data_IF_958290248257
#
_entry.id   IF_958290248257
#
_cell.length_a   1.000
_cell.length_b   1.000
_cell.length_c   1.000
_cell.angle_alpha   90.00
_cell.angle_beta   90.00
_cell.angle_gamma   90.00
#
_symmetry.space_group_name_H-M   'P 1'
#
loop_
_entity.id
_entity.type
_entity.pdbx_description
1 polymer ?
#
# COMPACT_ATOMS: atom_id res chain seq x y z
N UNK A 1 11.95 -8.14 8.66
CA UNK A 1 12.03 -6.81 7.68
C UNK A 1 11.12 -7.57 6.34
N UNK A 2 10.32 -6.80 6.15
CA UNK A 2 9.46 -6.73 4.74
C UNK A 2 9.52 -5.36 4.37
N UNK A 3 9.03 -5.34 2.95
CA UNK A 3 8.94 -4.17 2.21
C UNK A 3 9.96 -4.30 1.11
N UNK A 4 10.43 -2.92 0.53
CA UNK A 4 11.01 -2.71 -1.21
C UNK A 4 11.22 -3.52 -1.96
N UNK A 5 9.28 -3.44 -1.69
CA UNK A 5 8.46 -3.80 -3.82
C UNK A 5 8.99 -2.62 -4.34
N UNK A 6 9.47 -3.32 -5.45
CA UNK A 6 9.44 -2.33 -6.86
C UNK A 6 8.35 -1.76 -6.94
N UNK A 7 8.23 -0.42 -7.66
CA UNK A 7 7.26 0.46 -8.03
C UNK A 7 7.95 1.15 -9.48
N UNK A 8 7.21 0.99 -10.31
CA UNK A 8 7.09 2.47 -11.35
C UNK A 8 6.62 3.72 -11.16
N UNK A 9 7.83 5.18 -11.05
CA UNK A 9 7.75 6.39 -10.81
C UNK A 9 6.43 6.94 -11.77
N UNK A 10 5.89 7.58 -11.55
CA UNK A 10 4.87 8.72 -12.54
C UNK A 10 5.81 10.00 -13.28
N UNK A 11 5.56 9.63 -14.39
CA UNK A 11 5.66 10.48 -15.14
C UNK A 11 4.78 12.10 -14.97
N UNK A 12 5.97 12.69 -14.24
CA UNK A 12 5.13 14.26 -13.20
C UNK A 12 4.56 14.85 -14.62
N UNK A 13 5.72 14.64 -15.83
CA UNK A 13 5.49 16.13 -17.28
C UNK A 13 4.22 15.73 -17.80
N UNK A 14 4.36 14.45 -18.36
CA UNK A 14 2.80 14.18 -19.21
C UNK A 14 1.54 14.22 -17.96
N UNK A 15 1.43 13.97 -16.72
CA UNK A 15 0.60 14.06 -16.03
C UNK A 15 0.21 15.04 -15.39
N UNK A 16 0.88 16.02 -15.64
CA UNK A 16 0.79 17.69 -15.54
C UNK A 16 -0.18 18.31 -16.91
N UNK A 17 0.49 17.30 -18.25
CA UNK A 17 -0.92 18.22 -19.00
C UNK A 17 -2.07 18.29 -18.84
N UNK A 18 -3.02 19.13 -18.95
CA UNK A 18 -4.36 19.61 -18.95
C UNK A 18 -5.05 18.50 -19.82
N UNK A 19 -4.76 18.17 -21.38
CA UNK A 19 -5.54 17.40 -21.99
C UNK A 19 -5.33 15.87 -21.58
N UNK A 20 -4.23 14.96 -20.76
CA UNK A 20 -3.73 13.97 -20.43
C UNK A 20 -4.20 13.77 -19.57
N UNK A 21 -4.23 14.71 -18.04
CA UNK A 21 -5.10 14.55 -16.84
C UNK A 21 -6.48 14.47 -17.18
N UNK A 22 -7.07 15.28 -17.64
CA UNK A 22 -8.27 15.22 -18.44
C UNK A 22 -9.03 13.92 -18.81
N UNK A 23 -8.57 13.19 -19.79
CA UNK A 23 -9.06 11.79 -20.21
C UNK A 23 -8.79 11.02 -19.22
N UNK A 24 -7.88 10.36 -18.31
CA UNK A 24 -8.47 10.15 -17.49
C UNK A 24 -8.87 10.01 -15.83
N UNK A 25 -8.09 11.21 -15.33
CA UNK A 25 -8.20 11.69 -14.20
C UNK A 25 -7.24 10.71 -13.42
N UNK A 26 -5.95 10.14 -13.88
CA UNK A 26 -5.04 9.44 -13.50
C UNK A 26 -3.87 9.89 -13.75
N UNK A 27 -2.61 9.85 -13.23
CA UNK A 27 -1.38 10.12 -13.65
C UNK A 27 -0.83 8.78 -14.23
N UNK A 28 0.15 9.41 -15.45
CA UNK A 28 0.66 8.71 -15.87
C UNK A 28 1.99 7.53 -15.46
N UNK A 29 2.43 6.43 -15.92
CA UNK A 29 3.81 5.88 -15.34
C UNK A 29 4.62 6.62 -16.27
N UNK A 30 6.11 6.41 -15.70
CA UNK A 30 7.32 6.87 -16.37
C UNK A 30 7.99 5.12 -16.79
N UNK A 31 7.62 4.66 -17.81
CA UNK A 31 8.07 3.14 -18.15
C UNK A 31 9.50 3.46 -18.58
N UNK A 32 9.95 3.98 -18.51
CA UNK A 32 11.70 4.15 -18.84
C UNK A 32 12.43 3.88 -17.58
N UNK A 33 11.24 4.03 -16.66
CA UNK A 33 12.18 4.28 -15.51
C UNK A 33 11.30 3.11 -14.81
N UNK A 34 10.92 2.02 -15.64
CA UNK A 34 10.08 0.35 -15.03
C UNK A 34 10.45 -0.27 -13.57
N UNK A 35 9.55 -0.26 -12.82
CA UNK A 35 10.11 -1.28 -11.73
C UNK A 35 11.61 -0.39 -11.05
N UNK A 36 11.89 0.65 -11.08
CA UNK A 36 13.45 1.49 -10.40
C UNK A 36 13.19 1.73 -9.16
N UNK A 37 11.82 2.59 -8.67
CA UNK A 37 11.81 2.90 -7.52
C UNK A 37 11.78 1.75 -6.55
N UNK A 38 11.63 2.10 -5.01
CA UNK A 38 11.55 1.23 -3.92
C UNK A 38 10.58 1.82 -2.61
N UNK A 39 9.57 0.98 -1.98
CA UNK A 39 9.12 1.67 -0.92
C UNK A 39 10.26 1.32 0.23
N UNK A 40 9.56 1.75 1.33
CA UNK A 40 10.84 1.70 2.54
C UNK A 40 10.73 0.32 3.20
N UNK A 41 11.23 -0.28 3.79
CA UNK A 41 11.38 -1.39 4.52
C UNK A 41 10.67 -1.10 5.47
N UNK A 42 10.41 -2.21 5.82
CA UNK A 42 9.39 -1.60 7.52
C UNK A 42 9.42 -3.54 8.59
N UNK A 43 8.85 -3.19 9.70
CA UNK A 43 8.90 -4.67 10.47
C UNK A 43 7.37 -4.83 10.85
N UNK A 44 7.01 -6.26 11.10
CA UNK A 44 5.67 -6.75 11.27
C UNK A 44 6.06 -7.69 12.52
N UNK A 45 5.16 -8.17 13.01
CA UNK A 45 5.31 -8.74 14.09
C UNK A 45 3.96 -9.58 14.30
N UNK A 46 4.39 -10.49 14.04
CA UNK A 46 2.45 -11.86 14.27
C UNK A 46 2.58 -12.16 15.41
N UNK A 47 1.63 -12.57 16.38
CA UNK A 47 1.64 -13.08 17.56
C UNK A 47 0.15 -14.18 17.44
N UNK A 48 0.85 -15.36 17.54
CA UNK A 48 -0.40 -16.74 17.88
C UNK A 48 -0.35 -17.04 19.14
N UNK A 49 -1.06 -17.64 20.10
CA UNK A 49 -1.47 -18.58 20.62
C UNK A 49 -2.21 -19.68 20.58
N UNK A 50 -1.75 -21.00 20.61
CA UNK A 50 -3.01 -21.87 20.32
C UNK A 50 -3.01 -22.68 21.89
N UNK A 51 -4.00 -23.45 22.18
CA UNK A 51 -4.68 -23.96 22.97
C UNK A 51 -5.22 -25.45 22.86
N UNK A 52 -4.99 -26.77 22.84
CA UNK A 52 -5.88 -28.18 22.63
C UNK A 52 -6.03 -28.23 23.98
N UNK A 53 -7.20 -29.22 24.00
CA UNK A 53 -7.84 -29.91 25.34
C UNK A 53 -8.09 -31.14 24.69
N UNK A 54 -8.09 -32.13 25.23
CA UNK A 54 -8.23 -33.88 24.79
C UNK A 54 -9.02 -34.28 25.74
N UNK A 55 -10.05 -35.02 24.90
CA UNK A 55 -11.07 -35.72 25.44
C UNK A 55 -11.03 -37.42 24.77
N UNK A 56 -11.47 -38.08 25.37
CA UNK A 56 -11.79 -39.59 24.55
C UNK A 56 -12.34 -39.38 23.67
N UNK A 57 -11.35 -39.55 22.29
CA UNK A 57 -12.24 -39.50 21.52
C UNK A 57 -12.39 -38.23 20.12
N UNK A 58 -11.61 -37.29 21.08
CA UNK A 58 -12.61 -35.78 20.51
C UNK A 58 -11.04 -34.89 21.20
N UNK A 59 -11.09 -33.99 19.96
CA UNK A 59 -9.61 -32.95 20.99
C UNK A 59 -10.64 -31.83 19.90
N UNK A 60 -10.17 -30.65 21.02
CA UNK A 60 -10.63 -29.25 21.00
C UNK A 60 -9.51 -28.55 21.15
N UNK A 61 -9.32 -27.61 20.03
CA UNK A 61 -8.03 -26.73 19.42
C UNK A 61 -8.80 -24.91 19.90
N UNK A 62 -8.28 -24.51 19.86
CA UNK A 62 -8.47 -23.05 19.98
C UNK A 62 -7.39 -22.29 20.06
N UNK A 63 -7.27 -21.09 18.89
CA UNK A 63 -6.58 -20.08 18.11
C UNK A 63 -6.99 -18.74 18.59
N UNK A 64 -5.92 -17.92 18.98
CA UNK A 64 -5.80 -16.35 19.23
C UNK A 64 -4.73 -15.86 18.27
N UNK A 65 -4.87 -15.44 17.02
CA UNK A 65 -3.77 -14.53 15.71
C UNK A 65 -4.10 -13.61 15.80
N UNK A 66 -2.97 -12.31 16.65
CA UNK A 66 -2.73 -10.76 16.23
C UNK A 66 -1.45 -10.86 14.85
N UNK A 67 -1.94 -10.21 13.99
CA UNK A 67 -1.08 -10.01 12.87
C UNK A 67 -0.79 -8.61 12.94
N UNK A 68 0.38 -7.81 12.66
CA UNK A 68 0.80 -6.56 12.96
C UNK A 68 0.78 -5.31 14.32
N UNK A 69 1.11 -7.04 15.55
CA UNK A 69 0.96 -6.35 16.87
C UNK A 69 1.73 -5.01 17.19
N UNK A 70 2.74 -4.59 16.37
CA UNK A 70 3.46 -3.56 16.21
C UNK A 70 2.65 -1.90 15.86
N UNK A 71 1.25 -2.47 14.91
CA UNK A 71 0.34 -1.41 14.62
C UNK A 71 1.52 -0.35 13.41
N UNK A 72 2.43 -1.08 12.82
CA UNK A 72 2.98 -0.36 11.82
C UNK A 72 2.30 0.18 10.37
N UNK A 73 3.03 1.33 9.94
CA UNK A 73 2.17 1.42 8.78
C UNK A 73 3.38 1.37 7.83
N UNK A 74 2.88 1.09 6.62
CA UNK A 74 4.19 0.85 6.00
C UNK A 74 3.80 1.83 4.52
N UNK A 75 4.42 2.79 3.92
CA UNK A 75 4.27 3.56 2.68
C UNK A 75 4.26 2.48 1.69
N UNK A 76 3.02 3.22 0.63
CA UNK A 76 2.96 2.59 -0.65
C UNK A 76 3.38 3.78 -1.37
N UNK A 77 3.57 3.39 -2.95
CA UNK A 77 3.65 4.67 -3.81
C UNK A 77 2.73 6.15 -3.83
N UNK A 78 3.32 6.93 -3.11
CA UNK A 78 3.13 8.20 -3.29
C UNK A 78 2.25 8.74 -4.31
N UNK A 79 0.82 8.79 -4.31
CA UNK A 79 -0.13 9.09 -6.03
C UNK A 79 0.22 10.77 -5.78
N UNK A 80 0.54 10.70 -7.00
CA UNK A 80 0.06 11.86 -7.96
C UNK A 80 -0.78 12.20 -8.35
N UNK A 81 -1.38 13.62 -8.29
CA UNK A 81 -2.92 14.09 -8.31
C UNK A 81 -2.87 16.10 -8.59
N UNK A 82 -3.51 15.93 -9.60
CA UNK A 82 -3.80 17.34 -10.13
C UNK A 82 -4.31 18.33 -8.46
N UNK A 83 -4.37 19.40 -8.26
CA UNK A 83 -4.82 20.50 -7.45
C UNK A 83 -5.70 20.97 -7.93
N UNK A 84 -5.75 20.77 -8.85
CA UNK A 84 -7.14 21.57 -10.12
C UNK A 84 -6.62 23.35 -10.27
N UNK A 85 -5.74 23.99 -10.09
CA UNK A 85 -4.81 24.87 -10.28
C UNK A 85 -4.16 24.39 -11.71
N UNK A 86 -4.06 25.46 -12.60
CA UNK A 86 -3.41 25.75 -13.69
C UNK A 86 -2.21 26.59 -13.80
N UNK A 87 -1.13 26.40 -14.79
CA UNK A 87 0.06 27.26 -14.31
C UNK A 87 0.80 27.43 -15.94
N UNK A 88 1.17 27.93 -16.63
CA UNK A 88 1.58 28.05 -17.73
C UNK A 88 3.18 27.91 -17.59
N UNK A 89 4.05 26.88 -17.86
CA UNK A 89 5.00 26.63 -17.93
C UNK A 89 6.33 27.15 -18.92
N UNK A 90 7.78 27.08 -18.83
CA UNK A 90 8.54 28.50 -19.16
C UNK A 90 8.33 28.01 -20.84
N UNK A 91 7.95 27.22 -21.26
CA UNK A 91 7.48 26.58 -22.59
C UNK A 91 6.30 27.11 -23.50
N UNK A 92 5.66 28.06 -22.37
CA UNK A 92 4.30 28.72 -23.13
C UNK A 92 2.99 27.43 -23.18
N UNK A 93 3.59 26.08 -22.37
CA UNK A 93 2.56 25.07 -21.90
C UNK A 93 1.26 24.93 -20.51
N UNK A 94 0.13 25.34 -21.13
CA UNK A 94 -0.50 25.23 -19.87
C UNK A 94 -0.61 23.75 -18.92
N UNK A 95 -0.87 23.93 -18.13
CA UNK A 95 -0.59 22.70 -17.20
C UNK A 95 -1.13 22.40 -15.49
N UNK A 96 -1.53 21.48 -15.36
CA UNK A 96 -2.48 21.42 -13.46
C UNK A 96 -0.99 21.12 -12.83
N UNK A 97 -1.05 22.29 -11.83
CA UNK A 97 -0.18 22.05 -10.61
C UNK A 97 -0.34 20.65 -9.88
N UNK A 98 0.65 19.50 -10.06
CA UNK A 98 0.49 18.15 -9.09
C UNK A 98 1.09 18.51 -7.44
N UNK A 99 0.32 17.28 -7.23
CA UNK A 99 0.75 17.09 -5.48
C UNK A 99 1.16 16.05 -5.31
N UNK A 100 1.84 15.10 -4.37
CA UNK A 100 1.98 14.40 -4.15
C UNK A 100 0.97 13.55 -2.53
N UNK A 101 0.31 12.78 -2.99
CA UNK A 101 -0.49 12.46 -1.67
C UNK A 101 0.18 11.20 -1.17
N UNK A 102 1.04 11.12 0.22
CA UNK A 102 1.33 9.87 1.21
C UNK A 102 0.08 8.48 1.04
N UNK A 103 0.52 7.53 0.66
CA UNK A 103 -0.40 6.67 0.91
C UNK A 103 0.12 5.62 1.80
N UNK A 104 -0.70 5.54 2.81
CA UNK A 104 -0.09 4.47 4.43
C UNK A 104 -1.15 3.47 4.54
N UNK A 105 -0.37 2.51 4.23
CA UNK A 105 -1.34 1.07 5.01
C UNK A 105 -0.68 -0.06 6.23
N UNK A 106 -1.55 -0.42 6.55
CA UNK A 106 -1.49 -1.49 7.59
C UNK A 106 -2.28 -1.48 8.50
N UNK A 107 -3.04 -2.30 9.14
CA UNK A 107 -3.69 -2.40 10.55
C UNK A 107 -3.66 -3.61 11.43
N UNK A 108 -3.95 -3.70 12.43
CA UNK A 108 -3.89 -4.45 13.18
C UNK A 108 -4.82 -5.89 12.95
N UNK A 109 -4.94 -6.89 13.00
CA UNK A 109 -5.71 -7.90 12.59
C UNK A 109 -5.71 -9.38 13.64
N UNK A 110 -7.03 -9.03 14.19
CA UNK A 110 -7.42 -10.04 15.19
C UNK A 110 -8.17 -11.19 14.59
N UNK A 111 -7.54 -12.40 14.90
CA UNK A 111 -8.87 -13.76 14.52
C UNK A 111 -8.51 -14.51 15.59
N UNK A 112 -9.74 -15.24 15.54
CA UNK A 112 -9.64 -16.65 16.14
C UNK A 112 -10.12 -17.35 16.08
N UNK A 113 -9.89 -19.04 15.71
CA UNK A 113 -9.70 -20.41 15.16
C UNK A 113 -10.16 -20.89 16.33
N UNK A 114 -10.94 -22.23 15.47
CA UNK A 114 -11.45 -23.25 16.58
C UNK A 114 -11.42 -24.54 16.13
N UNK A 115 -10.97 -25.44 16.41
CA UNK A 115 -10.65 -26.58 15.36
C UNK A 115 -11.09 -28.09 16.39
N UNK A 116 -11.81 -29.07 15.88
CA UNK A 116 -12.71 -30.19 16.54
C UNK A 116 -12.02 -31.21 15.59
N UNK A 117 -11.27 -32.37 16.39
CA UNK A 117 -11.02 -33.84 15.71
C UNK A 117 -11.91 -34.66 16.39
N UNK A 118 -11.99 -35.79 15.43
CA UNK A 118 -12.82 -37.15 16.10
C UNK A 118 -12.15 -38.23 15.79
#
# INVERSE_FOLDING_TARGET
LMGGAPYTPYDEYVSSLIPAWNATARPYYDYSRYNSGRLKTFYEIDLRVDKSFYFKGVMLGFYIDLQNVLNFKYDNQPLLISTGETYVDEAGTERYRMKYIAQQSGVILPTLGITVEF
#
